data_IF_012821429190
#
_entry.id   IF_012821429190
#
_cell.length_a   1.000
_cell.length_b   1.000
_cell.length_c   1.000
_cell.angle_alpha   90.00
_cell.angle_beta   90.00
_cell.angle_gamma   90.00
#
_symmetry.space_group_name_H-M   'P 1'
#
loop_
_entity.id
_entity.type
_entity.pdbx_description
1 polymer ?
#
# COMPACT_ATOMS: atom_id res chain seq x y z
N UNK A 1 -3.35 8.40 23.23
CA UNK A 1 -3.54 8.32 22.77
C UNK A 1 -3.00 8.03 22.00
N UNK A 2 -2.34 8.38 21.11
CA UNK A 2 -2.42 8.05 20.31
C UNK A 2 -1.91 7.49 19.51
N UNK A 3 -2.06 7.17 18.85
CA UNK A 3 -1.40 6.03 18.33
C UNK A 3 -0.21 6.30 17.14
N UNK A 4 0.18 5.48 16.99
CA UNK A 4 1.47 5.21 16.36
C UNK A 4 1.44 4.72 15.07
N UNK A 5 0.06 4.52 14.53
CA UNK A 5 -0.05 4.16 13.61
C UNK A 5 0.15 4.91 12.07
N UNK A 6 0.24 4.37 11.26
CA UNK A 6 0.21 5.13 9.88
C UNK A 6 -0.76 3.86 8.91
N UNK A 7 -1.68 4.52 7.98
CA UNK A 7 -2.46 3.91 7.00
C UNK A 7 -2.42 4.15 5.94
N UNK A 8 -2.93 3.50 5.03
CA UNK A 8 -2.97 3.32 3.54
C UNK A 8 -4.02 3.25 3.09
N UNK A 9 -4.83 3.26 2.11
CA UNK A 9 -5.38 2.40 0.98
C UNK A 9 -4.75 2.19 -0.29
N UNK A 10 -3.45 2.33 -0.64
CA UNK A 10 -2.57 1.98 -1.58
C UNK A 10 -2.17 0.78 -1.26
N UNK A 11 -2.95 0.04 -2.17
CA UNK A 11 -2.19 -1.21 -2.13
C UNK A 11 -0.94 -1.69 -2.65
N UNK A 12 -0.25 -0.78 -3.41
CA UNK A 12 0.98 -0.71 -3.73
C UNK A 12 2.04 -0.79 -3.00
N UNK A 13 1.48 0.59 -1.74
CA UNK A 13 2.45 1.19 -0.83
C UNK A 13 2.53 0.01 0.27
N UNK A 14 1.53 -0.93 0.20
CA UNK A 14 0.91 -1.32 2.07
C UNK A 14 1.91 -3.15 1.55
N UNK A 15 1.58 -3.43 -0.07
CA UNK A 15 2.98 -4.26 -0.16
C UNK A 15 4.78 -4.09 0.03
N UNK A 16 4.63 -2.93 -0.01
CA UNK A 16 6.48 -1.98 -0.50
C UNK A 16 6.30 -2.13 1.38
N UNK A 17 5.57 -1.35 2.60
CA UNK A 17 5.72 -1.82 3.21
C UNK A 17 6.18 -2.97 3.73
N UNK A 18 5.20 -3.97 3.87
CA UNK A 18 5.65 -4.97 4.00
C UNK A 18 6.59 -5.78 3.56
N UNK A 19 7.34 -5.65 2.36
CA UNK A 19 8.75 -6.09 1.82
C UNK A 19 9.68 -5.29 2.81
N UNK A 20 9.87 -3.82 3.17
CA UNK A 20 10.38 -3.36 3.88
C UNK A 20 10.77 -4.09 5.41
N UNK A 21 9.39 -4.89 5.63
CA UNK A 21 9.73 -5.11 7.26
C UNK A 21 8.34 -3.98 7.77
N UNK A 22 7.84 -3.61 7.95
CA UNK A 22 6.89 -3.30 8.06
C UNK A 22 5.93 -4.19 9.26
N UNK A 23 5.44 -3.69 9.80
CA UNK A 23 3.87 -5.00 10.48
C UNK A 23 2.78 -4.16 10.04
N UNK A 24 2.15 -5.12 9.97
CA UNK A 24 0.39 -4.75 9.21
C UNK A 24 -0.31 -5.26 10.39
N UNK A 25 -0.77 -4.06 11.18
CA UNK A 25 -1.39 -4.29 12.11
C UNK A 25 -2.98 -4.46 12.07
N UNK A 26 -3.80 -4.50 11.02
CA UNK A 26 -4.86 -4.72 10.61
C UNK A 26 -5.02 -3.90 9.42
N UNK A 27 -6.48 -4.26 9.35
CA UNK A 27 -7.32 -4.36 7.67
C UNK A 27 -8.49 -3.96 7.66
N UNK A 28 -8.91 -2.51 7.36
CA UNK A 28 -10.53 -2.27 7.56
C UNK A 28 -10.70 -1.94 6.15
N UNK A 29 -11.73 -2.67 6.24
CA UNK A 29 -12.92 -2.31 4.61
C UNK A 29 -13.46 -1.28 4.88
N UNK A 30 -13.51 -0.54 3.92
CA UNK A 30 -14.39 0.64 3.99
C UNK A 30 -15.41 0.03 2.98
N UNK A 31 -15.39 0.08 2.00
CA UNK A 31 -16.50 -0.25 0.98
C UNK A 31 -15.69 -1.43 -0.27
N UNK A 32 -16.77 -1.58 -0.62
CA UNK A 32 -16.49 -2.65 -2.29
C UNK A 32 -15.69 -2.63 -2.55
N UNK A 33 -14.55 -3.65 -2.73
CA UNK A 33 -13.45 -3.52 -3.12
C UNK A 33 -12.12 -2.12 -2.66
N UNK A 34 -12.10 -1.71 -1.26
CA UNK A 34 -11.20 -0.78 -0.82
C UNK A 34 -11.27 -1.54 0.33
N UNK A 35 -10.00 -1.06 1.01
CA UNK A 35 -9.76 -0.67 2.68
C UNK A 35 -8.55 -0.50 2.72
N UNK A 36 -8.51 -0.28 4.12
CA UNK A 36 -7.33 1.05 4.45
C UNK A 36 -6.15 -0.33 5.67
N UNK A 37 -5.26 -0.02 5.08
CA UNK A 37 -4.10 -0.90 5.80
C UNK A 37 -3.69 0.04 6.80
N UNK A 38 -3.35 -0.75 7.77
CA UNK A 38 -2.97 -0.30 9.14
C UNK A 38 -1.46 -0.88 9.57
N UNK A 39 -0.21 0.11 10.03
CA UNK A 39 0.99 -0.85 9.73
C UNK A 39 1.18 0.54 10.99
N UNK A 40 2.14 -0.55 11.86
CA UNK A 40 3.09 -0.59 12.93
C UNK A 40 4.02 0.98 12.49
N UNK A 41 3.64 1.93 12.33
CA UNK A 41 4.26 3.32 12.07
C UNK A 41 4.59 4.40 12.51
N UNK A 42 5.29 4.81 12.76
CA UNK A 42 5.26 6.66 13.14
C UNK A 42 4.55 7.13 11.65
N UNK A 43 3.50 8.33 11.98
CA UNK A 43 2.97 8.43 10.60
C UNK A 43 4.11 9.40 9.80
N UNK A 44 5.75 10.12 10.54
CA UNK A 44 6.87 10.28 9.39
C UNK A 44 7.20 9.13 8.79
N UNK A 45 7.67 7.83 9.95
CA UNK A 45 7.87 6.40 8.92
C UNK A 45 7.49 6.41 8.19
N UNK A 46 6.10 6.48 8.22
CA UNK A 46 4.68 6.80 6.96
C UNK A 46 5.09 6.90 5.64
N UNK A 47 5.19 8.55 5.53
CA UNK A 47 5.78 9.51 5.08
C UNK A 47 6.97 9.33 4.24
N UNK A 48 7.85 8.95 5.14
CA UNK A 48 9.43 8.94 4.12
C UNK A 48 8.84 7.28 3.46
N UNK A 49 8.58 6.17 3.80
CA UNK A 49 8.30 5.16 3.15
C UNK A 49 7.21 5.06 1.99
N UNK A 50 6.33 6.03 2.14
CA UNK A 50 5.66 6.69 0.71
C UNK A 50 6.72 7.29 -0.25
N UNK A 51 7.40 8.03 0.04
CA UNK A 51 8.10 8.81 -0.64
C UNK A 51 9.00 8.52 -1.54
N UNK A 52 9.67 6.92 -0.57
CA UNK A 52 10.26 6.33 -1.41
C UNK A 52 9.84 5.25 -2.58
N UNK A 53 8.79 4.38 -1.93
CA UNK A 53 7.59 4.03 -2.95
C UNK A 53 7.40 4.57 -4.41
N UNK A 54 7.15 6.10 -4.05
CA UNK A 54 6.39 7.15 -5.53
C UNK A 54 7.62 6.99 -6.28
N UNK A 55 9.06 6.84 -5.87
CA UNK A 55 10.31 7.15 -7.08
C UNK A 55 10.72 5.62 -6.88
N UNK A 56 10.50 4.72 -6.53
CA UNK A 56 11.18 2.90 -6.76
C UNK A 56 10.36 2.22 -7.50
N UNK A 57 11.34 1.26 -8.31
CA UNK A 57 10.35 0.66 -9.19
C UNK A 57 9.51 0.04 -8.76
N UNK A 58 9.21 -0.27 -7.69
CA UNK A 58 8.35 -1.20 -7.16
C UNK A 58 6.91 -0.38 -7.21
N UNK A 59 7.25 0.66 -7.21
CA UNK A 59 5.64 1.89 -7.95
C UNK A 59 5.15 1.09 -9.43
N UNK A 60 6.28 1.68 -10.12
CA UNK A 60 5.99 1.30 -11.46
C UNK A 60 5.73 -0.61 -11.62
N UNK A 61 6.49 -1.14 -11.15
CA UNK A 61 5.58 -2.81 -11.19
C UNK A 61 4.05 -2.43 -10.69
N UNK A 62 4.02 -2.37 -9.79
CA UNK A 62 2.79 -1.82 -9.76
C UNK A 62 1.80 -1.95 -10.54
N UNK A 63 1.95 -0.62 -10.90
CA UNK A 63 1.23 0.04 -11.62
C UNK A 63 0.79 -0.63 -13.20
N UNK A 64 1.94 -1.56 -13.71
CA UNK A 64 1.96 -2.29 -14.75
C UNK A 64 1.19 -3.27 -14.98
N UNK A 65 1.68 -3.61 -13.29
CA UNK A 65 0.77 -5.24 -12.92
C UNK A 65 -0.89 -5.20 -12.62
N UNK A 66 -1.34 -3.66 -12.64
CA UNK A 66 -2.47 -3.70 -12.09
C UNK A 66 -3.31 -3.55 -13.69
N UNK A 67 -2.11 -2.71 -14.42
CA UNK A 67 -2.57 -2.56 -16.17
C UNK A 67 -3.06 -3.77 -16.62
N UNK A 68 -2.33 -4.68 -16.50
CA UNK A 68 -2.32 -6.01 -17.38
C UNK A 68 -3.51 -6.81 -16.63
N UNK A 69 -3.46 -6.72 -15.35
CA UNK A 69 -4.31 -7.79 -14.72
C UNK A 69 -5.76 -7.04 -15.34
N UNK A 70 -6.06 -5.66 -14.86
CA UNK A 70 -7.25 -5.73 -16.00
C UNK A 70 -7.98 -5.39 -16.83
N UNK A 71 -6.64 -5.94 -17.87
CA UNK A 71 -7.13 -6.26 -19.16
C UNK A 71 -7.18 -7.60 -19.22
N UNK A 72 -6.37 -8.08 -18.50
CA UNK A 72 -7.33 -9.75 -18.83
C UNK A 72 -8.50 -9.79 -17.94
N UNK A 73 -8.54 -9.63 -17.02
CA UNK A 73 -10.07 -9.73 -16.35
C UNK A 73 -11.30 -9.01 -17.71
N UNK A 74 -11.03 -8.56 -18.08
CA UNK A 74 -11.58 -7.47 -19.13
C UNK A 74 -11.51 -8.74 -20.46
N UNK A 75 -10.64 -9.29 -20.57
CA UNK A 75 -10.92 -10.62 -21.78
C UNK A 75 -9.64 -9.69 -23.12
N UNK A 76 -8.75 -9.20 -22.67
CA UNK A 76 -8.15 -8.25 -23.70
C UNK A 76 -6.66 -8.67 -24.02
#
# INVERSE_FOLDING_TARGET
>A
MTSDGFSTDKIGLACFLMIKGAELTGIQSKSKGRATFLFKLTPQEGLSQETAYTISDHSRFFEAFKYLRGRALRGE
#
